data_IF_908660013264
#
_entry.id   IF_908660013264
#
_cell.length_a   1.000
_cell.length_b   1.000
_cell.length_c   1.000
_cell.angle_alpha   90.00
_cell.angle_beta   90.00
_cell.angle_gamma   90.00
#
_symmetry.space_group_name_H-M   'P 1'
#
loop_
_entity.id
_entity.type
_entity.pdbx_description
1 polymer ?
#
# COMPACT_ATOMS: atom_id res chain seq x y z
N UNK A 1 -13.41 12.75 -38.73
CA UNK A 1 -13.11 11.88 -37.31
C UNK A 1 -13.97 12.76 -36.21
N UNK A 2 -14.26 11.98 -35.24
CA UNK A 2 -15.70 12.04 -34.32
C UNK A 2 -14.11 12.64 -33.14
N UNK A 3 -14.56 13.84 -32.38
CA UNK A 3 -14.28 13.88 -31.34
C UNK A 3 -14.69 13.08 -30.08
N UNK A 4 -13.61 12.53 -29.54
CA UNK A 4 -14.08 11.85 -28.03
C UNK A 4 -14.44 12.49 -26.96
N UNK A 5 -15.79 12.34 -26.87
CA UNK A 5 -16.44 13.59 -25.95
C UNK A 5 -16.53 12.41 -25.03
N UNK A 6 -16.45 12.62 -23.63
CA UNK A 6 -16.97 11.55 -22.52
C UNK A 6 -17.90 13.00 -21.20
N UNK A 7 -18.89 12.62 -21.57
CA UNK A 7 -19.72 12.97 -20.60
C UNK A 7 -19.76 12.43 -19.02
N UNK A 8 -19.56 13.49 -18.05
CA UNK A 8 -19.67 13.09 -16.69
C UNK A 8 -20.81 12.64 -15.92
N UNK A 9 -21.67 12.67 -16.93
CA UNK A 9 -23.06 11.87 -16.64
C UNK A 9 -22.84 10.41 -16.97
N UNK A 10 -22.19 9.86 -17.29
CA UNK A 10 -22.06 8.51 -18.00
C UNK A 10 -20.88 7.57 -17.40
N UNK A 11 -20.00 8.23 -15.97
CA UNK A 11 -19.31 7.50 -15.23
C UNK A 11 -19.94 6.53 -14.92
N UNK A 12 -19.02 5.14 -14.64
CA UNK A 12 -19.77 4.57 -14.31
C UNK A 12 -18.27 3.04 -12.80
N UNK A 13 -17.48 3.98 -12.89
CA UNK A 13 -16.46 3.51 -12.06
C UNK A 13 -15.31 2.84 -13.17
N UNK A 14 -15.41 1.96 -14.34
CA UNK A 14 -14.23 0.95 -15.18
C UNK A 14 -14.34 2.80 -16.11
N UNK A 15 -14.55 3.85 -16.48
CA UNK A 15 -14.63 5.20 -17.09
C UNK A 15 -14.43 6.43 -16.36
N UNK A 16 -14.34 6.06 -14.77
CA UNK A 16 -14.05 7.24 -13.95
C UNK A 16 -15.14 7.44 -13.22
N UNK A 17 -15.29 8.11 -12.54
CA UNK A 17 -15.93 8.30 -10.38
C UNK A 17 -16.33 9.89 -10.20
N UNK A 18 -17.34 9.80 -9.81
CA UNK A 18 -17.79 11.19 -8.98
C UNK A 18 -17.16 11.36 -7.90
N UNK A 19 -16.46 12.25 -7.48
CA UNK A 19 -16.49 11.99 -5.69
C UNK A 19 -17.39 13.29 -5.14
N UNK A 20 -18.25 12.35 -3.94
CA UNK A 20 -18.84 13.47 -3.76
C UNK A 20 -19.13 13.80 -2.07
N UNK A 21 -19.31 14.85 -1.68
CA UNK A 21 -19.05 14.99 -0.34
C UNK A 21 -20.37 15.25 0.39
N UNK A 22 -21.37 14.50 0.73
CA UNK A 22 -23.13 14.97 1.14
C UNK A 22 -23.49 15.22 2.59
N UNK A 23 -21.96 15.67 3.02
CA UNK A 23 -22.64 17.52 3.75
C UNK A 23 -22.48 18.58 3.83
N UNK A 24 -23.89 19.18 3.97
CA UNK A 24 -23.89 20.36 3.35
C UNK A 24 -23.38 21.47 3.95
N UNK A 25 -22.31 21.44 4.96
CA UNK A 25 -21.66 22.35 5.10
C UNK A 25 -20.28 22.68 4.72
N UNK A 26 -20.08 21.16 3.94
CA UNK A 26 -18.75 21.30 3.23
C UNK A 26 -18.87 21.39 1.52
N UNK A 27 -17.57 22.40 1.75
CA UNK A 27 -17.14 22.51 -0.24
C UNK A 27 -15.65 21.91 -0.36
N UNK A 28 -16.06 21.54 -1.83
CA UNK A 28 -14.63 20.98 -2.29
C UNK A 28 -13.99 22.72 -2.45
N UNK A 29 -12.53 23.45 -2.45
CA UNK A 29 -11.97 23.90 -2.13
C UNK A 29 -10.85 23.92 -3.22
N UNK A 30 -10.20 22.89 -3.65
CA UNK A 30 -8.93 22.61 -3.89
C UNK A 30 -8.65 21.03 -4.43
N UNK A 31 -8.22 20.60 -5.18
CA UNK A 31 -8.10 19.16 -5.57
C UNK A 31 -6.45 18.96 -6.35
N UNK A 32 -5.93 18.14 -5.88
CA UNK A 32 -4.80 17.79 -6.66
C UNK A 32 -4.56 16.24 -6.57
N UNK A 33 -3.33 16.01 -7.15
CA UNK A 33 -2.54 14.59 -7.81
C UNK A 33 -2.44 14.40 -6.19
N UNK A 34 -2.34 13.59 -5.58
CA UNK A 34 -1.56 13.31 -4.28
C UNK A 34 0.01 12.41 -4.38
N UNK A 35 0.78 11.97 -5.49
CA UNK A 35 1.30 10.90 -5.73
C UNK A 35 0.87 9.53 -5.25
N UNK A 36 1.98 8.93 -4.95
CA UNK A 36 1.70 7.59 -4.27
C UNK A 36 2.13 8.00 -2.75
N UNK A 37 1.14 8.00 -2.53
CA UNK A 37 1.36 8.40 -0.64
C UNK A 37 1.19 7.48 0.11
N UNK A 38 0.60 6.21 -0.19
CA UNK A 38 0.45 4.90 0.26
C UNK A 38 1.56 4.04 -0.18
N UNK A 39 2.06 4.11 -1.18
CA UNK A 39 3.51 3.51 -2.27
C UNK A 39 2.73 2.22 -2.63
N UNK A 40 1.61 2.11 -3.34
CA UNK A 40 0.89 1.08 -3.67
C UNK A 40 1.40 0.72 -5.50
N UNK A 41 1.86 1.92 -5.70
CA UNK A 41 2.06 1.88 -7.65
C UNK A 41 1.07 2.44 -8.44
N UNK A 42 0.15 2.97 -7.51
CA UNK A 42 -1.16 3.99 -8.01
C UNK A 42 -1.53 5.36 -7.17
N UNK A 43 -1.01 6.50 -8.39
CA UNK A 43 -1.45 7.86 -7.86
C UNK A 43 -2.73 7.79 -7.29
N UNK A 44 -2.51 8.55 -5.94
CA UNK A 44 -3.43 9.29 -4.93
C UNK A 44 -3.94 10.34 -5.38
N UNK A 45 -5.31 10.55 -5.22
CA UNK A 45 -5.83 11.61 -5.06
C UNK A 45 -6.32 12.42 -4.05
N UNK A 46 -5.68 14.04 -3.74
CA UNK A 46 -6.16 14.82 -2.57
C UNK A 46 -7.41 15.87 -2.72
N UNK A 47 -8.13 15.60 -1.99
CA UNK A 47 -9.35 17.02 -2.13
C UNK A 47 -9.49 17.40 -0.40
N UNK A 48 -9.55 19.06 -0.88
CA UNK A 48 -9.18 20.08 -0.05
C UNK A 48 -11.01 20.73 0.00
N UNK A 49 -11.43 20.05 1.22
CA UNK A 49 -13.14 20.64 1.75
C UNK A 49 -12.79 21.49 2.50
N UNK A 50 -13.09 22.93 2.59
CA UNK A 50 -13.28 23.92 3.99
C UNK A 50 -15.46 23.69 4.59
N UNK A 51 -15.42 24.28 5.10
CA UNK A 51 -16.24 24.65 6.19
C UNK A 51 -17.08 25.97 5.55
N UNK A 52 -18.10 26.22 5.31
CA UNK A 52 -19.05 27.47 4.89
C UNK A 52 -19.59 27.62 6.19
N UNK A 53 -20.30 27.09 7.06
CA UNK A 53 -21.41 27.81 7.62
C UNK A 53 -19.92 28.63 8.95
N UNK A 54 -21.27 29.65 9.58
CA UNK A 54 -20.31 30.59 10.22
C UNK A 54 -20.89 30.73 11.96
N UNK A 55 -20.04 29.33 12.35
CA UNK A 55 -20.68 29.01 14.07
C UNK A 55 -20.37 27.61 14.63
N UNK A 56 -19.93 27.14 13.54
CA UNK A 56 -19.73 25.82 14.05
C UNK A 56 -18.99 24.47 13.22
N UNK A 57 -18.39 23.96 14.07
CA UNK A 57 -17.40 22.87 13.73
C UNK A 57 -17.43 21.62 13.10
N UNK A 58 -16.44 21.73 11.74
CA UNK A 58 -15.61 21.54 12.09
C UNK A 58 -14.00 21.81 11.59
N UNK A 59 -13.06 21.69 12.12
CA UNK A 59 -11.77 22.03 11.62
C UNK A 59 -11.65 21.61 10.15
N UNK A 60 -10.93 22.68 9.46
CA UNK A 60 -10.90 22.31 7.56
C UNK A 60 -10.41 21.04 7.38
N UNK A 61 -11.09 20.50 6.89
CA UNK A 61 -10.89 18.65 5.93
C UNK A 61 -10.01 18.37 4.75
N UNK A 62 -9.33 17.90 4.71
CA UNK A 62 -8.92 16.86 3.49
C UNK A 62 -9.51 16.03 3.54
N UNK A 63 -9.45 15.07 2.11
CA UNK A 63 -9.43 14.12 1.93
C UNK A 63 -8.34 13.22 0.93
N UNK A 64 -8.14 12.16 1.42
CA UNK A 64 -7.00 11.52 0.33
C UNK A 64 -7.70 10.40 0.26
N UNK A 65 -7.49 10.12 -1.09
CA UNK A 65 -8.30 8.71 -1.88
C UNK A 65 -7.46 8.15 -2.65
N UNK A 66 -7.13 7.16 -2.00
CA UNK A 66 -6.47 5.77 -2.92
C UNK A 66 -6.28 5.45 -3.88
N UNK A 67 -5.36 5.47 -4.72
CA UNK A 67 -5.33 4.89 -6.02
C UNK A 67 -5.65 3.21 -6.32
N UNK A 68 -5.99 2.34 -6.91
CA UNK A 68 -5.92 1.05 -7.29
C UNK A 68 -6.50 0.38 -8.90
N UNK A 69 -6.15 -0.20 -8.46
CA UNK A 69 -6.20 -1.59 -10.24
C UNK A 69 -7.65 -1.66 -10.05
N UNK A 70 -8.61 -1.94 -8.78
CA UNK A 70 -9.41 -2.94 -8.54
C UNK A 70 -10.68 -1.95 -9.65
N UNK A 71 -10.36 -0.01 -10.09
CA UNK A 71 -11.60 0.29 -9.63
C UNK A 71 -11.97 1.08 -9.01
N UNK A 72 -12.86 1.79 -9.06
CA UNK A 72 -13.69 2.39 -8.43
C UNK A 72 -15.35 2.68 -9.01
N UNK A 73 -15.97 2.98 -7.68
CA UNK A 73 -17.56 2.58 -7.61
C UNK A 73 -17.83 4.35 -8.68
N UNK A 74 -19.10 4.46 -9.41
CA UNK A 74 -19.07 5.27 -10.04
C UNK A 74 -19.41 6.63 -9.36
N UNK A 75 -19.68 6.42 -8.03
CA UNK A 75 -20.16 7.85 -7.12
C UNK A 75 -19.62 7.38 -5.76
N UNK A 76 -18.34 7.75 -5.36
CA UNK A 76 -17.71 7.74 -3.71
C UNK A 76 -18.53 8.75 -2.94
N UNK A 77 -18.57 8.54 -1.91
CA UNK A 77 -19.10 9.74 -0.52
C UNK A 77 -17.94 9.41 0.38
N UNK A 78 -17.12 10.65 -0.02
CA UNK A 78 -15.57 10.98 1.28
C UNK A 78 -15.81 11.19 2.50
N UNK A 79 -16.98 11.67 3.21
CA UNK A 79 -17.44 11.60 4.27
C UNK A 79 -17.50 10.25 4.85
N UNK A 80 -18.12 9.12 4.14
CA UNK A 80 -18.55 7.66 4.83
C UNK A 80 -16.64 7.60 5.26
N UNK A 81 -15.49 7.73 4.56
CA UNK A 81 -14.63 7.16 4.63
C UNK A 81 -14.28 7.27 6.16
N UNK A 82 -15.41 8.50 6.86
CA UNK A 82 -14.95 8.70 8.25
C UNK A 82 -15.16 7.89 8.89
N UNK A 83 -16.35 6.58 8.70
CA UNK A 83 -17.07 6.06 9.99
C UNK A 83 -16.57 4.52 9.60
N UNK A 84 -15.72 4.40 8.64
CA UNK A 84 -15.22 2.49 8.51
C UNK A 84 -13.81 3.07 8.43
N UNK A 85 -13.04 2.67 9.41
CA UNK A 85 -11.49 2.63 8.71
C UNK A 85 -11.18 1.35 7.91
N UNK A 86 -11.44 1.77 6.57
CA UNK A 86 -11.34 0.97 5.45
C UNK A 86 -9.82 1.46 5.26
N UNK A 87 -8.57 1.57 5.82
CA UNK A 87 -7.84 2.09 5.21
C UNK A 87 -6.79 2.16 3.91
N UNK A 88 -7.71 0.78 3.01
CA UNK A 88 -7.54 0.02 1.96
C UNK A 88 -8.18 1.39 0.46
N UNK A 89 -9.06 2.76 0.79
CA UNK A 89 -9.84 3.43 -0.14
C UNK A 89 -9.48 5.03 0.38
N UNK A 90 -8.18 5.65 1.50
CA UNK A 90 -7.99 6.42 1.38
C UNK A 90 -8.58 6.87 3.10
N UNK A 91 -8.46 8.24 3.55
CA UNK A 91 -8.53 8.89 4.67
C UNK A 91 -8.82 10.08 4.66
N UNK A 92 -9.58 10.76 6.20
CA UNK A 92 -10.12 12.35 6.08
C UNK A 92 -8.43 12.88 6.97
N UNK A 93 -8.40 13.81 6.75
CA UNK A 93 -7.34 14.20 7.19
C UNK A 93 -8.12 15.87 8.36
N UNK A 94 -8.15 15.56 9.38
CA UNK A 94 -8.64 16.93 10.30
C UNK A 94 -8.01 17.93 10.26
N UNK A 95 -7.97 19.56 10.10
CA UNK A 95 -7.98 20.59 10.46
C UNK A 95 -7.39 20.80 12.46
N UNK A 96 -6.48 21.57 12.38
CA UNK A 96 -5.94 21.75 13.92
C UNK A 96 -6.93 22.02 14.82
N UNK A 97 -7.45 24.10 14.13
CA UNK A 97 -8.35 24.27 14.97
C UNK A 97 -9.82 24.95 14.27
N UNK A 98 -10.32 25.35 14.72
CA UNK A 98 -11.84 26.19 14.32
C UNK A 98 -11.57 27.23 13.90
N UNK A 99 -12.10 27.36 12.39
CA UNK A 99 -11.70 28.75 11.85
C UNK A 99 -10.59 28.48 10.73
N UNK A 100 -9.28 27.71 10.70
CA UNK A 100 -8.44 27.59 9.98
C UNK A 100 -8.52 27.90 9.01
N UNK A 101 -9.48 26.84 8.33
CA UNK A 101 -9.36 26.61 6.78
C UNK A 101 -8.82 25.55 6.21
N UNK A 102 -8.46 24.48 7.31
CA UNK A 102 -7.28 23.67 6.73
C UNK A 102 -8.23 23.37 5.18
N UNK A 103 -6.87 22.66 4.26
CA UNK A 103 -7.87 22.30 3.02
C UNK A 103 -8.31 23.04 2.22
N UNK A 104 -8.14 24.05 2.34
CA UNK A 104 -8.59 25.72 1.40
C UNK A 104 -7.50 25.71 0.33
N UNK A 105 -6.22 25.33 0.33
CA UNK A 105 -5.60 24.69 -0.89
C UNK A 105 -4.48 23.26 -0.74
N UNK A 106 -4.29 22.78 -1.41
CA UNK A 106 -3.62 21.93 -1.38
C UNK A 106 -2.96 21.21 -2.65
N UNK A 107 -2.02 20.43 -2.46
CA UNK A 107 -0.69 19.74 -3.38
C UNK A 107 -0.24 18.58 -3.25
N UNK A 108 0.13 17.84 -4.09
CA UNK A 108 1.49 17.04 -3.46
C UNK A 108 2.81 17.92 -3.32
N UNK A 109 3.70 17.10 -2.61
CA UNK A 109 4.98 17.98 -2.15
C UNK A 109 6.33 16.87 -3.07
N UNK A 110 5.89 16.20 -3.68
CA UNK A 110 6.67 15.00 -3.57
C UNK A 110 7.35 14.18 -2.51
N UNK A 111 7.84 13.39 -2.47
CA UNK A 111 8.62 12.84 -1.37
C UNK A 111 9.98 13.98 -0.88
N UNK A 112 9.61 14.84 0.21
CA UNK A 112 10.57 15.51 0.41
C UNK A 112 11.41 14.82 1.65
N UNK A 113 11.15 13.93 1.91
CA UNK A 113 11.89 13.19 3.26
C UNK A 113 13.01 12.21 2.61
N UNK A 114 13.41 11.55 1.33
CA UNK A 114 13.47 10.42 0.36
C UNK A 114 12.96 9.01 1.32
N UNK A 115 12.08 8.51 1.26
CA UNK A 115 11.55 7.52 2.26
C UNK A 115 10.88 6.68 1.33
N UNK A 116 10.55 7.01 -0.07
CA UNK A 116 10.13 6.26 -0.85
C UNK A 116 8.66 6.54 -1.32
N UNK A 117 7.71 7.44 -0.40
CA UNK A 117 6.48 7.76 -0.61
C UNK A 117 6.30 9.28 -0.83
N UNK A 118 5.83 9.45 -1.61
CA UNK A 118 4.97 10.95 -2.29
C UNK A 118 4.94 11.82 -0.62
N UNK A 119 4.66 12.97 -0.70
CA UNK A 119 4.28 14.05 0.58
C UNK A 119 3.12 15.11 -0.12
N UNK A 120 2.38 15.01 0.92
CA UNK A 120 1.58 16.53 0.38
C UNK A 120 1.90 17.37 1.67
N UNK A 121 0.98 18.78 0.69
CA UNK A 121 1.11 19.81 1.24
C UNK A 121 -0.33 20.68 1.99
N UNK A 122 -0.47 20.84 2.82
CA UNK A 122 -2.11 21.60 2.91
C UNK A 122 -2.02 23.26 3.58
N UNK A 123 -2.53 24.24 3.01
CA UNK A 123 -2.82 25.24 3.87
C UNK A 123 -3.94 25.10 4.40
N UNK A 124 -3.25 26.18 5.64
CA UNK A 124 -4.44 26.78 6.65
C UNK A 124 -4.11 28.15 6.99
N UNK A 125 -4.85 29.27 6.05
CA UNK A 125 -4.44 30.48 5.84
C UNK A 125 -5.23 31.34 7.41
N UNK A 126 -5.87 30.70 7.87
CA UNK A 126 -6.64 31.48 9.44
C UNK A 126 -5.66 30.89 10.79
N UNK A 127 -4.58 30.18 10.28
CA UNK A 127 -4.42 29.40 11.89
C UNK A 127 -2.96 30.70 12.15
N UNK A 128 -3.22 30.66 13.40
CA UNK A 128 -2.52 31.56 14.45
C UNK A 128 -1.18 31.10 15.04
N UNK A 129 -0.79 30.40 14.58
CA UNK A 129 0.45 29.77 15.33
C UNK A 129 1.61 30.71 15.61
N UNK A 130 1.90 31.80 14.39
CA UNK A 130 2.06 33.53 15.37
C UNK A 130 1.48 34.50 14.99
N UNK A 131 0.31 34.55 15.43
CA UNK A 131 -0.65 35.73 15.61
C UNK A 131 -1.67 35.49 14.77
N UNK A 132 -2.87 36.23 15.00
CA UNK A 132 -3.85 36.30 14.56
C UNK A 132 -4.07 36.16 12.93
N UNK A 133 -4.16 34.80 11.77
CA UNK A 133 -4.41 34.51 10.80
C UNK A 133 -2.83 34.71 10.18
N UNK A 134 -2.18 33.83 11.26
CA UNK A 134 -0.68 34.26 10.34
C UNK A 134 -0.74 33.02 9.15
N UNK A 135 -1.28 32.14 9.85
CA UNK A 135 -1.35 31.30 8.17
C UNK A 135 0.09 30.26 8.72
N UNK A 136 -0.71 28.59 8.39
CA UNK A 136 0.13 28.24 8.66
C UNK A 136 -0.34 27.02 7.18
N UNK A 137 1.15 26.42 6.74
CA UNK A 137 0.90 25.32 5.93
C UNK A 137 1.53 23.97 6.91
N UNK A 138 1.13 22.93 6.16
CA UNK A 138 1.28 21.57 6.97
C UNK A 138 2.06 20.65 5.75
N UNK A 139 3.16 19.98 5.84
CA UNK A 139 3.74 18.73 5.49
C UNK A 139 3.20 17.17 5.93
N UNK A 140 2.62 16.44 5.06
CA UNK A 140 2.61 15.43 5.72
C UNK A 140 2.59 14.30 4.81
N UNK A 141 3.71 13.07 5.56
CA UNK A 141 4.20 12.04 4.99
C UNK A 141 3.17 11.40 4.72
N UNK A 142 3.69 10.61 3.35
CA UNK A 142 3.58 9.64 2.85
C UNK A 142 4.28 8.30 3.71
N UNK A 143 3.37 7.27 3.56
CA UNK A 143 3.80 5.70 3.76
C UNK A 143 2.88 4.51 3.82
N UNK A 144 2.67 3.65 4.17
CA UNK A 144 1.92 2.60 3.84
C UNK A 144 1.15 1.79 4.72
N UNK A 145 0.94 2.80 6.22
CA UNK A 145 0.39 2.71 7.05
C UNK A 145 -0.58 4.00 7.55
N UNK A 146 -1.73 4.20 7.60
CA UNK A 146 -2.30 5.06 8.26
C UNK A 146 -3.19 5.04 9.80
N UNK A 147 -2.70 3.75 10.44
CA UNK A 147 -3.27 3.67 11.78
C UNK A 147 -2.81 4.78 12.60
N UNK A 148 -3.78 5.68 13.51
CA UNK A 148 -3.14 6.88 13.72
C UNK A 148 -2.66 6.55 15.46
N UNK A 149 -2.03 5.81 15.54
CA UNK A 149 -0.88 5.76 16.61
C UNK A 149 0.46 5.75 16.89
N UNK A 150 0.76 6.52 15.52
CA UNK A 150 2.13 6.19 15.09
C UNK A 150 2.53 4.55 15.53
N UNK A 151 4.18 4.23 15.49
CA UNK A 151 4.39 3.27 14.79
C UNK A 151 5.18 2.50 16.09
N UNK A 152 4.45 1.12 16.06
CA UNK A 152 4.79 0.37 17.66
C UNK A 152 6.64 -0.14 17.32
N UNK A 153 7.02 -0.24 16.37
CA UNK A 153 8.85 -0.67 16.08
C UNK A 153 9.20 0.57 15.02
N UNK A 154 9.30 1.96 15.65
CA UNK A 154 9.77 2.10 15.03
C UNK A 154 11.73 2.01 14.46
N UNK A 155 12.15 1.98 13.54
CA UNK A 155 13.01 1.75 12.65
C UNK A 155 14.38 2.50 13.24
N UNK A 156 15.76 2.88 12.40
CA UNK A 156 16.47 3.53 12.70
C UNK A 156 17.57 2.94 11.13
N UNK A 157 18.65 4.63 10.41
CA UNK A 157 18.88 4.14 9.99
C UNK A 157 20.17 3.10 9.44
N UNK A 158 20.06 1.74 10.03
CA UNK A 158 20.79 1.35 10.08
C UNK A 158 20.06 -0.41 10.84
N UNK A 159 20.39 -1.31 10.09
CA UNK A 159 19.60 -3.15 10.48
C UNK A 159 19.70 -3.04 11.59
N UNK A 160 18.22 -3.29 11.77
CA UNK A 160 17.02 -3.82 13.10
C UNK A 160 16.56 -4.76 13.19
N UNK A 161 16.00 -5.30 14.30
CA UNK A 161 15.78 -6.20 14.83
C UNK A 161 14.46 -6.36 15.59
N UNK A 162 13.69 -6.51 14.88
CA UNK A 162 11.86 -6.58 15.57
C UNK A 162 11.40 -7.70 15.84
N UNK A 163 10.32 -7.82 16.64
CA UNK A 163 9.55 -9.05 16.50
C UNK A 163 8.48 -8.70 17.87
N UNK A 164 7.12 -8.85 16.90
CA UNK A 164 6.21 -8.31 17.64
C UNK A 164 5.72 -9.39 18.65
N UNK A 165 4.06 -9.16 18.94
CA UNK A 165 2.97 -9.65 19.66
C UNK A 165 2.43 -10.70 18.99
N UNK A 166 1.09 -11.06 19.67
CA UNK A 166 0.18 -11.59 18.96
C UNK A 166 -0.93 -10.88 18.52
N UNK A 167 -1.03 -9.28 19.23
CA UNK A 167 -1.82 -8.73 18.96
C UNK A 167 -1.60 -7.64 17.54
N UNK A 168 -2.47 -6.96 16.91
CA UNK A 168 -1.99 -6.39 15.44
C UNK A 168 -0.78 -5.16 16.20
N UNK A 169 0.48 -4.86 15.27
CA UNK A 169 1.61 -4.05 15.71
C UNK A 169 1.64 -3.42 14.55
N UNK A 170 2.48 -2.46 14.33
CA UNK A 170 3.29 -2.02 12.86
C UNK A 170 4.86 -1.92 13.23
N UNK A 171 5.42 -1.63 12.10
CA UNK A 171 6.75 -2.06 12.11
C UNK A 171 7.02 -0.87 10.78
N UNK A 172 8.57 -0.45 10.80
CA UNK A 172 9.01 0.61 10.30
C UNK A 172 10.65 0.31 10.12
N UNK A 173 10.93 -0.15 9.62
CA UNK A 173 12.46 -0.16 9.36
C UNK A 173 13.46 1.10 9.10
N UNK A 174 13.08 1.84 8.22
CA UNK A 174 13.64 2.73 7.99
C UNK A 174 14.48 2.67 6.62
N UNK A 175 16.00 2.63 6.70
CA UNK A 175 17.17 2.49 6.06
C UNK A 175 18.08 1.54 6.80
N UNK A 176 18.49 0.03 5.96
CA UNK A 176 19.16 -0.48 6.65
C UNK A 176 18.87 -2.52 6.00
N UNK A 177 19.32 -3.31 6.74
CA UNK A 177 18.65 -4.59 6.23
C UNK A 177 18.20 -4.96 7.60
N UNK A 178 16.85 -4.68 7.89
CA UNK A 178 16.16 -4.83 8.34
C UNK A 178 14.85 -6.22 8.74
N UNK A 179 15.22 -6.71 9.86
CA UNK A 179 14.43 -8.26 10.19
C UNK A 179 13.04 -7.91 11.23
N UNK A 180 11.86 -8.11 10.73
CA UNK A 180 10.57 -7.31 11.04
C UNK A 180 10.05 -9.16 11.17
N UNK A 181 9.47 -9.07 12.64
CA UNK A 181 8.80 -10.66 12.86
C UNK A 181 7.43 -10.22 13.33
N UNK A 182 6.41 -10.58 13.08
CA UNK A 182 4.89 -10.86 13.22
C UNK A 182 4.70 -11.97 13.61
N UNK A 183 4.22 -12.18 15.09
CA UNK A 183 3.86 -13.09 15.52
C UNK A 183 2.26 -13.46 16.16
N UNK A 184 1.42 -12.95 15.10
CA UNK A 184 -0.07 -12.93 15.15
C UNK A 184 -0.55 -11.60 15.08
N UNK A 185 -2.24 -11.56 14.76
CA UNK A 185 -3.19 -10.25 14.73
C UNK A 185 -2.21 -9.51 13.15
N UNK A 186 -3.29 -8.69 12.88
CA UNK A 186 -3.06 -7.96 11.96
C UNK A 186 -1.81 -6.73 12.00
N UNK A 187 -0.91 -7.56 11.56
CA UNK A 187 0.62 -6.81 11.76
C UNK A 187 0.48 -5.67 10.15
N UNK A 188 1.47 -4.54 10.62
CA UNK A 188 1.56 -3.71 9.29
C UNK A 188 3.22 -3.51 9.37
N UNK A 189 3.81 -3.90 8.31
CA UNK A 189 5.09 -3.90 7.70
C UNK A 189 5.88 -2.99 6.82
N UNK A 190 6.60 -1.99 7.10
CA UNK A 190 7.25 -0.95 6.59
C UNK A 190 8.75 -1.53 6.60
N UNK A 191 9.06 -1.83 5.23
CA UNK A 191 11.14 -2.08 5.22
C UNK A 191 11.30 -0.58 5.03
N UNK A 192 11.36 0.24 3.91
CA UNK A 192 12.10 1.11 3.91
C UNK A 192 13.20 0.71 2.63
N UNK A 193 14.28 1.00 2.80
CA UNK A 193 15.37 0.73 2.05
C UNK A 193 16.44 0.03 2.65
N UNK A 194 16.67 -0.86 1.76
CA UNK A 194 18.18 -1.99 1.75
C UNK A 194 17.81 -3.40 1.67
N UNK A 195 17.57 -4.49 2.74
CA UNK A 195 17.28 -5.31 2.20
C UNK A 195 16.41 -6.41 3.18
N UNK A 196 15.32 -6.52 3.06
CA UNK A 196 14.60 -6.67 4.61
C UNK A 196 14.31 -7.96 4.63
N UNK A 197 13.76 -8.68 6.18
CA UNK A 197 13.34 -9.57 5.96
C UNK A 197 11.90 -9.67 7.12
N UNK A 198 10.90 -9.35 6.20
CA UNK A 198 9.41 -9.59 6.76
C UNK A 198 9.06 -10.93 7.14
N UNK A 199 8.26 -11.07 8.26
CA UNK A 199 8.03 -12.94 8.58
C UNK A 199 6.70 -12.73 9.17
N UNK A 200 5.58 -13.06 8.10
CA UNK A 200 4.57 -13.08 8.54
C UNK A 200 3.60 -14.42 9.04
N UNK A 201 2.57 -14.55 10.13
CA UNK A 201 2.46 -15.56 10.31
C UNK A 201 0.98 -16.78 9.86
N UNK A 202 0.45 -15.42 9.35
CA UNK A 202 -0.97 -15.87 8.68
C UNK A 202 -1.61 -14.76 7.86
N UNK A 203 -1.99 -15.28 7.28
CA UNK A 203 -3.00 -13.71 5.71
C UNK A 203 -3.57 -12.52 6.67
N UNK A 204 -3.33 -12.59 7.94
CA UNK A 204 -4.69 -11.71 8.58
C UNK A 204 -3.88 -10.37 8.50
N UNK A 205 -2.35 -10.16 8.12
CA UNK A 205 -2.00 -9.04 7.85
C UNK A 205 -2.78 -7.97 7.70
N UNK A 206 -2.18 -6.23 8.04
CA UNK A 206 -2.45 -5.31 7.69
C UNK A 206 -2.21 -5.13 5.93
N UNK A 207 -1.17 -4.55 6.27
CA UNK A 207 0.03 -4.67 4.81
C UNK A 207 1.25 -5.05 5.09
N UNK A 208 2.33 -5.37 3.81
CA UNK A 208 3.74 -6.05 3.51
C UNK A 208 4.16 -4.74 2.60
N UNK A 209 5.34 -4.14 2.97
CA UNK A 209 5.64 -3.36 2.46
C UNK A 209 7.32 -3.72 2.48
N UNK A 210 7.77 -4.07 1.10
CA UNK A 210 9.12 -4.34 1.56
C UNK A 210 10.52 -2.86 1.11
N UNK A 211 9.86 -1.65 0.54
CA UNK A 211 10.27 -0.66 0.16
C UNK A 211 11.25 -0.77 -0.93
N UNK A 212 12.34 -0.13 -0.77
CA UNK A 212 13.09 -0.44 -1.89
C UNK A 212 14.38 -1.74 -1.59
N UNK A 213 14.82 -2.15 -2.24
CA UNK A 213 15.54 -3.20 -1.85
C UNK A 213 15.80 -4.72 -3.14
N UNK A 214 15.92 -5.97 -1.84
CA UNK A 214 15.68 -6.93 -2.72
C UNK A 214 14.98 -7.77 -1.21
N UNK A 215 13.74 -7.87 -1.11
CA UNK A 215 13.07 -7.67 0.31
C UNK A 215 12.56 -9.42 0.46
N UNK A 216 12.43 -10.01 1.51
CA UNK A 216 11.92 -11.20 1.81
C UNK A 216 10.87 -11.11 2.88
N UNK A 217 10.09 -11.92 1.96
CA UNK A 217 8.45 -12.59 2.64
C UNK A 217 8.78 -13.82 2.78
N UNK A 218 8.85 -14.29 4.43
CA UNK A 218 9.11 -15.50 4.89
C UNK A 218 7.28 -15.76 5.61
N UNK A 219 7.51 -16.55 5.25
CA UNK A 219 6.21 -18.05 5.71
C UNK A 219 6.33 -18.38 6.82
N UNK A 220 6.24 -17.61 8.24
CA UNK A 220 6.50 -18.67 9.37
C UNK A 220 5.38 -19.69 9.53
N UNK A 221 4.42 -20.02 8.82
CA UNK A 221 3.19 -20.85 9.26
C UNK A 221 3.52 -22.38 9.35
N UNK A 222 2.51 -23.42 10.18
CA UNK A 222 2.86 -24.55 9.70
C UNK A 222 2.14 -25.11 8.76
N UNK A 223 2.60 -25.09 7.85
CA UNK A 223 1.91 -25.10 6.92
C UNK A 223 0.51 -24.80 6.30
N UNK A 224 1.06 -23.12 6.19
CA UNK A 224 0.60 -22.32 5.76
C UNK A 224 0.48 -22.18 4.32
N UNK A 225 -0.68 -21.43 3.53
CA UNK A 225 -1.02 -21.35 2.05
C UNK A 225 -1.59 -19.93 2.64
N UNK A 226 -0.57 -18.97 1.83
CA UNK A 226 -0.97 -17.73 1.57
C UNK A 226 -1.05 -18.04 0.16
N UNK A 227 -2.63 -17.55 -0.16
CA UNK A 227 -3.25 -16.77 -1.25
C UNK A 227 -3.12 -15.84 -2.06
N UNK A 228 -1.86 -15.19 -2.94
CA UNK A 228 -1.51 -13.62 -3.20
C UNK A 228 -2.34 -13.15 -3.52
N UNK A 229 -3.60 -13.57 -4.48
CA UNK A 229 -4.83 -12.84 -5.38
C UNK A 229 -5.55 -12.62 -4.43
N UNK A 230 -5.32 -13.15 -3.12
CA UNK A 230 -6.57 -12.28 -2.14
C UNK A 230 -6.21 -11.22 -1.31
N UNK A 231 -4.75 -11.31 -1.03
CA UNK A 231 -3.86 -10.53 -0.60
C UNK A 231 -2.68 -9.33 -1.25
N UNK A 232 -2.92 -9.49 -2.15
CA UNK A 232 -2.33 -8.87 -3.08
C UNK A 232 -1.98 -7.17 -3.24
N UNK A 233 -3.30 -6.74 -2.69
CA UNK A 233 -3.48 -5.21 -2.43
C UNK A 233 -2.96 -4.61 -1.41
N UNK A 234 -2.37 -5.28 -0.66
CA UNK A 234 -1.75 -5.57 0.81
C UNK A 234 -0.37 -5.76 1.07
N UNK A 235 -0.24 -6.29 -0.44
CA UNK A 235 1.97 -6.90 -0.51
C UNK A 235 1.97 -6.08 -1.46
N UNK A 236 3.28 -5.02 -1.00
CA UNK A 236 4.10 -4.04 -2.12
C UNK A 236 5.71 -4.77 -1.98
N UNK A 237 6.60 -4.12 -2.82
CA UNK A 237 8.24 -4.61 -2.63
C UNK A 237 8.67 -5.79 -2.67
N UNK A 238 7.96 -6.72 -2.84
CA UNK A 238 8.59 -8.30 -2.37
C UNK A 238 9.12 -8.98 -3.70
N UNK A 239 10.57 -8.98 -3.83
CA UNK A 239 11.14 -9.97 -4.66
C UNK A 239 11.85 -11.68 -4.68
N UNK A 240 11.67 -11.42 -3.00
CA UNK A 240 11.33 -12.89 -2.22
C UNK A 240 10.44 -13.45 -1.69
N UNK A 241 9.97 -14.53 -1.87
CA UNK A 241 8.93 -14.98 -1.11
C UNK A 241 10.00 -16.59 -0.28
N UNK A 242 10.17 -16.52 0.96
CA UNK A 242 10.34 -17.71 1.81
C UNK A 242 9.39 -18.93 2.06
N UNK A 243 9.21 -20.22 1.65
CA UNK A 243 8.19 -20.98 2.50
C UNK A 243 9.34 -21.87 3.33
N UNK A 244 10.12 -21.55 3.53
CA UNK A 244 11.11 -22.64 4.87
C UNK A 244 10.60 -21.96 6.39
N UNK A 245 9.17 -21.75 6.28
CA UNK A 245 8.41 -21.88 7.76
C UNK A 245 8.50 -23.29 7.88
N UNK A 246 7.56 -23.79 9.08
CA UNK A 246 7.64 -25.31 9.81
C UNK A 246 6.14 -26.01 8.34
N UNK A 247 7.04 -26.97 8.61
CA UNK A 247 5.56 -27.84 7.91
C UNK A 247 5.59 -27.58 6.00
N UNK A 248 4.93 -28.15 5.46
CA UNK A 248 4.76 -28.09 4.06
C UNK A 248 3.96 -26.71 3.64
N UNK A 249 4.57 -25.33 3.13
CA UNK A 249 4.02 -24.11 3.01
C UNK A 249 3.43 -24.33 1.35
N UNK A 250 2.34 -23.32 1.13
CA UNK A 250 1.69 -23.37 -0.31
C UNK A 250 2.16 -21.54 -0.54
N UNK A 251 2.52 -21.84 -1.81
CA UNK A 251 2.05 -19.98 -2.56
C UNK A 251 1.05 -20.45 -3.70
N UNK A 252 -0.43 -19.81 -3.69
CA UNK A 252 -0.68 -19.64 -4.92
C UNK A 252 -0.80 -18.45 -5.27
N UNK A 253 -0.38 -18.30 -6.40
CA UNK A 253 -0.23 -16.94 -7.67
C UNK A 253 -0.67 -17.23 -9.08
N UNK A 254 -0.80 -16.14 -9.45
CA UNK A 254 -1.26 -15.68 -11.18
C UNK A 254 -0.07 -14.80 -11.73
N UNK A 255 -0.02 -14.61 -12.80
CA UNK A 255 0.99 -14.09 -13.83
C UNK A 255 0.78 -12.43 -12.95
N UNK A 256 -0.04 -11.95 -12.97
CA UNK A 256 -0.75 -10.19 -12.67
C UNK A 256 -0.26 -10.17 -11.36
N UNK A 257 0.18 -11.09 -10.32
CA UNK A 257 0.49 -10.88 -8.94
C UNK A 257 2.01 -10.99 -8.90
N UNK A 258 3.03 -11.46 -10.05
CA UNK A 258 4.57 -11.28 -10.05
C UNK A 258 4.69 -9.82 -10.85
N UNK A 259 4.14 -9.47 -11.04
CA UNK A 259 4.06 -7.82 -12.17
C UNK A 259 3.62 -6.92 -10.82
N UNK A 260 2.56 -7.20 -9.78
CA UNK A 260 1.93 -6.54 -8.89
C UNK A 260 2.61 -6.39 -7.44
N UNK A 261 3.52 -7.35 -7.31
CA UNK A 261 4.23 -7.82 -6.24
C UNK A 261 6.18 -6.75 -6.34
N UNK A 262 6.52 -6.93 -7.26
CA UNK A 262 7.72 -6.29 -8.14
C UNK A 262 7.77 -5.00 -8.66
N UNK A 263 8.39 -4.00 -8.12
CA UNK A 263 8.31 -2.65 -8.19
C UNK A 263 9.59 -2.50 -9.22
N UNK A 264 10.46 -3.47 -9.59
CA UNK A 264 11.63 -2.99 -10.36
C UNK A 264 11.92 -3.99 -11.07
N UNK A 265 11.62 -5.47 -11.60
CA UNK A 265 11.97 -6.50 -12.12
C UNK A 265 11.40 -7.22 -12.33
N UNK A 266 9.55 -7.31 -12.47
CA UNK A 266 8.87 -8.36 -12.76
C UNK A 266 9.06 -9.87 -12.51
N UNK A 267 10.20 -9.74 -11.72
CA UNK A 267 11.03 -11.09 -11.39
C UNK A 267 10.71 -11.49 -9.55
N UNK A 268 10.20 -12.82 -9.62
CA UNK A 268 9.49 -12.93 -8.09
C UNK A 268 10.20 -14.36 -8.21
N UNK A 269 11.32 -14.70 -6.95
CA UNK A 269 12.11 -15.76 -6.57
C UNK A 269 11.49 -16.25 -5.40
N UNK A 270 10.98 -17.69 -5.49
CA UNK A 270 10.17 -18.58 -4.45
C UNK A 270 11.84 -19.53 -3.86
N UNK A 271 11.77 -19.59 -2.78
CA UNK A 271 12.55 -20.67 -1.82
C UNK A 271 11.95 -21.56 -0.84
N UNK A 272 11.79 -22.54 -0.80
CA UNK A 272 11.77 -23.84 -0.32
C UNK A 272 12.33 -24.95 0.12
N UNK A 273 11.73 -25.63 0.96
CA UNK A 273 12.13 -26.76 0.82
C UNK A 273 11.36 -28.29 1.04
N UNK A 274 11.85 -29.65 0.70
CA UNK A 274 10.97 -30.90 0.39
C UNK A 274 9.53 -30.64 1.28
N UNK A 275 8.56 -30.45 0.37
CA UNK A 275 7.00 -30.47 1.21
C UNK A 275 6.64 -28.72 0.28
N UNK A 276 6.95 -27.96 0.77
CA UNK A 276 6.27 -26.93 -0.10
C UNK A 276 5.78 -26.85 -1.37
N UNK A 277 5.10 -26.30 -2.05
CA UNK A 277 4.58 -26.50 -3.23
C UNK A 277 4.03 -24.40 -3.80
N UNK A 278 4.13 -24.31 -5.23
CA UNK A 278 3.46 -23.40 -6.06
C UNK A 278 2.48 -23.73 -6.18
N UNK A 279 1.13 -22.95 -6.40
CA UNK A 279 0.28 -23.75 -7.35
C UNK A 279 -0.11 -22.06 -8.61
N UNK A 280 -0.70 -22.75 -9.49
CA UNK A 280 -1.15 -21.39 -10.49
C UNK A 280 -0.39 -21.60 -11.57
N UNK A 281 0.35 -22.29 -11.98
CA UNK A 281 1.68 -22.35 -12.94
C UNK A 281 0.96 -23.50 -14.46
N UNK A 282 -0.25 -23.74 -13.78
CA UNK A 282 -1.58 -25.13 -14.64
C UNK A 282 -1.45 -24.28 -16.05
N UNK A 283 -2.05 -23.71 -16.47
CA UNK A 283 -1.59 -22.73 -17.84
C UNK A 283 -0.74 -20.76 -18.20
N UNK A 284 -0.78 -21.06 -19.71
CA UNK A 284 -0.02 -19.92 -19.52
C UNK A 284 1.19 -19.72 -19.62
N UNK A 285 1.89 -20.60 -18.69
CA UNK A 285 3.53 -20.45 -18.58
C UNK A 285 4.47 -21.56 -19.66
N UNK A 286 5.43 -21.02 -19.43
CA UNK A 286 6.33 -21.50 -19.92
C UNK A 286 7.61 -22.00 -19.55
N UNK A 287 8.06 -23.08 -19.58
CA UNK A 287 9.04 -23.68 -18.98
C UNK A 287 10.69 -23.10 -19.16
N UNK A 288 11.60 -22.89 -18.82
CA UNK A 288 12.58 -22.15 -18.99
C UNK A 288 13.86 -23.33 -18.51
N UNK A 289 13.49 -24.31 -17.89
CA UNK A 289 14.50 -25.52 -17.61
C UNK A 289 14.77 -24.98 -16.01
N UNK A 290 15.59 -25.55 -15.19
CA UNK A 290 15.95 -25.28 -14.15
C UNK A 290 17.93 -25.20 -14.34
N UNK A 291 18.24 -23.43 -13.79
CA UNK A 291 19.44 -22.81 -13.93
C UNK A 291 20.23 -23.17 -12.26
N UNK A 292 20.94 -23.56 -12.03
CA UNK A 292 21.73 -23.91 -11.04
C UNK A 292 20.21 -23.88 -9.62
N UNK A 293 20.12 -23.88 -8.59
CA UNK A 293 19.65 -24.21 -7.46
C UNK A 293 17.94 -23.56 -7.84
N UNK A 294 17.42 -23.42 -9.39
CA UNK A 294 15.94 -22.71 -9.46
C UNK A 294 15.53 -23.39 -10.47
N UNK A 295 14.59 -23.88 -10.64
CA UNK A 295 13.24 -23.79 -12.03
C UNK A 295 12.82 -22.59 -12.70
N UNK A 296 12.94 -22.29 -13.41
CA UNK A 296 12.82 -20.84 -14.54
C UNK A 296 11.14 -21.09 -15.30
N UNK A 297 10.24 -20.63 -14.75
CA UNK A 297 8.85 -19.86 -16.11
C UNK A 297 8.84 -18.73 -16.31
N UNK A 298 7.96 -18.14 -17.19
CA UNK A 298 8.05 -17.30 -17.74
C UNK A 298 6.54 -17.16 -18.39
N UNK A 299 5.96 -15.69 -18.04
CA UNK A 299 4.39 -15.55 -18.57
C UNK A 299 4.51 -14.18 -18.91
N UNK A 300 4.73 -13.79 -20.77
CA UNK A 300 4.37 -12.29 -20.60
C UNK A 300 6.03 -11.63 -20.38
N UNK A 301 5.86 -10.68 -19.07
CA UNK A 301 7.23 -10.06 -18.55
C UNK A 301 7.20 -10.17 -17.52
N UNK A 302 6.40 -11.68 -17.06
CA UNK A 302 6.60 -11.95 -15.31
C UNK A 302 7.55 -13.10 -15.84
N UNK A 303 8.24 -13.08 -14.53
CA UNK A 303 9.24 -14.02 -14.65
C UNK A 303 9.79 -14.76 -13.40
N UNK A 304 9.21 -15.74 -13.16
CA UNK A 304 9.09 -16.92 -11.69
C UNK A 304 10.30 -18.05 -11.85
N UNK A 305 10.87 -17.26 -10.43
CA UNK A 305 12.31 -18.53 -10.30
C UNK A 305 11.97 -19.67 -9.02
N UNK A 306 11.73 -20.67 -9.40
CA UNK A 306 11.37 -21.31 -8.02
C UNK A 306 12.51 -22.58 -7.36
N UNK A 307 12.77 -22.52 -6.73
CA UNK A 307 13.49 -23.85 -5.84
C UNK A 307 13.13 -24.51 -6.56
N UNK A 308 14.54 -25.98 -6.51
CA UNK A 308 14.21 -26.98 -7.11
C UNK A 308 13.47 -28.23 -5.85
N UNK A 309 13.56 -27.63 -5.01
CA UNK A 309 13.02 -28.51 -3.77
C UNK A 309 11.83 -27.89 -3.70
N UNK A 310 11.04 -27.19 -4.32
CA UNK A 310 9.62 -26.66 -4.15
C UNK A 310 9.06 -27.49 -5.35
N UNK A 311 7.51 -27.82 -5.19
CA UNK A 311 6.60 -29.03 -5.88
C UNK A 311 6.13 -27.59 -6.79
N UNK A 312 5.47 -28.43 -8.36
CA UNK A 312 4.78 -26.96 -8.95
C UNK A 312 3.54 -27.66 -9.65
N UNK A 313 2.21 -27.03 -9.87
CA UNK A 313 1.30 -27.69 -10.34
C UNK A 313 1.84 -27.64 -12.44
N UNK A 314 2.59 -27.44 -12.19
CA UNK A 314 2.95 -27.01 -14.01
C UNK A 314 2.73 -28.69 -14.54
N UNK A 315 1.90 -28.43 -15.90
CA UNK A 315 2.06 -29.94 -16.71
C UNK A 315 3.66 -30.82 -17.32
N UNK A 316 3.77 -31.91 -16.47
CA UNK A 316 4.66 -32.61 -16.92
C UNK A 316 4.26 -32.95 -18.37
N UNK A 317 4.74 -33.14 -19.58
CA UNK A 317 4.60 -33.04 -20.46
C UNK A 317 5.63 -34.51 -20.96
#
# INVERSE_FOLDING_TARGET
>A
MATPIINVSILNGNNGSRLDIHNFDYNIRSVSSAGDFNGDGFDDVMVGASYFSRGASPNGTGFVVFGKASGFSAAMDLPSFASGFDSSNGFRLNGVAEGDGSGSSVSTAGDVNDDGFDDLIGGAPGADSHGRSSGSSYVIFGRSDFTGGGVDFPGTPGDDNFTGTSAPVSFEGGNGNDRMIGRGGADSFDGGAGKDYIRILGDDFGFVDGGTGTDILGLAGSGFTLDLPSVIDKIDGIEIISLYGVGDNTLTLTTQDIIDLSDTTNTLKIKGNVGDSVVGLSSGWVDGGVHGNFHTYTQGDAVLLIGVDVTTDFPIT
#
